data_IF_939231360584
#
_entry.id   IF_939231360584
#
_cell.length_a   1.000
_cell.length_b   1.000
_cell.length_c   1.000
_cell.angle_alpha   90.00
_cell.angle_beta   90.00
_cell.angle_gamma   90.00
#
_symmetry.space_group_name_H-M   'P 1'
#
loop_
_entity.id
_entity.type
_entity.pdbx_description
1 polymer ?
#
# COMPACT_ATOMS: atom_id res chain seq x y z
N UNK A 1 13.04 -0.95 23.93
CA UNK A 1 14.15 -1.81 23.24
C UNK A 1 15.44 -1.11 24.07
N UNK A 2 16.12 -1.84 24.49
CA UNK A 2 17.83 -1.30 24.99
C UNK A 2 18.89 -1.23 24.39
N UNK A 3 19.18 0.09 24.60
CA UNK A 3 20.45 0.61 23.68
C UNK A 3 20.85 0.05 23.10
N UNK A 4 21.89 -0.71 24.24
CA UNK A 4 23.15 -1.57 24.25
C UNK A 4 23.07 -2.52 23.34
N UNK A 5 21.58 -3.28 22.75
CA UNK A 5 21.57 -3.98 22.01
C UNK A 5 21.50 -3.69 20.60
N UNK A 6 21.76 -2.58 20.25
CA UNK A 6 21.68 -1.50 19.29
C UNK A 6 22.74 -1.81 18.35
N UNK A 7 23.26 -1.82 17.13
CA UNK A 7 24.27 -2.19 16.43
C UNK A 7 25.18 -0.47 16.45
N UNK A 8 26.15 -0.37 16.31
CA UNK A 8 27.01 0.84 16.52
C UNK A 8 26.36 1.71 15.85
N UNK A 9 25.94 1.51 14.36
CA UNK A 9 26.06 2.76 13.12
C UNK A 9 24.63 2.97 13.70
N UNK A 10 23.92 1.95 14.33
CA UNK A 10 22.34 2.90 14.96
C UNK A 10 22.52 3.94 15.78
N UNK A 11 23.44 3.35 16.77
CA UNK A 11 23.40 4.55 17.39
C UNK A 11 23.87 5.45 17.89
N UNK A 12 24.86 5.55 16.64
CA UNK A 12 25.53 7.23 15.89
C UNK A 12 23.98 7.98 15.50
N UNK A 13 23.00 7.33 15.22
CA UNK A 13 22.14 7.94 15.02
C UNK A 13 21.14 8.37 15.23
N UNK A 14 20.83 8.13 16.69
CA UNK A 14 20.19 8.35 17.49
C UNK A 14 19.97 9.85 18.26
N UNK A 15 19.01 10.34 17.82
CA UNK A 15 18.36 11.88 18.11
C UNK A 15 17.16 11.82 19.24
N UNK A 16 17.85 12.65 20.03
CA UNK A 16 16.34 12.84 21.25
C UNK A 16 15.12 12.97 20.42
N UNK A 17 14.09 12.92 21.19
CA UNK A 17 12.92 13.49 20.52
C UNK A 17 12.84 14.81 21.45
N UNK A 18 11.55 15.80 20.42
CA UNK A 18 11.32 17.02 20.70
C UNK A 18 10.18 16.61 22.20
N UNK A 19 10.41 17.56 22.73
CA UNK A 19 9.05 18.02 23.63
C UNK A 19 7.85 17.25 23.58
N UNK A 20 7.52 16.42 24.78
CA UNK A 20 6.37 15.48 24.51
C UNK A 20 6.62 14.04 24.42
N UNK A 21 7.86 13.80 24.04
CA UNK A 21 8.50 12.52 23.64
C UNK A 21 9.96 12.51 23.80
N UNK A 22 10.47 13.58 24.63
CA UNK A 22 12.02 13.19 24.85
C UNK A 22 12.87 12.70 25.83
N UNK A 23 11.52 11.59 26.61
CA UNK A 23 11.72 10.38 27.09
C UNK A 23 12.78 9.08 26.62
N UNK A 24 12.39 9.46 24.78
CA UNK A 24 12.90 8.74 24.22
C UNK A 24 13.61 9.02 22.90
N UNK A 25 14.18 8.26 21.77
CA UNK A 25 14.93 8.21 20.95
C UNK A 25 14.65 7.63 19.77
N UNK A 26 14.92 8.69 18.33
CA UNK A 26 14.49 8.04 17.46
C UNK A 26 15.59 7.96 16.61
N UNK A 27 15.93 6.83 15.70
CA UNK A 27 16.85 6.42 14.46
C UNK A 27 16.83 7.63 13.67
N UNK A 28 16.96 8.67 12.96
CA UNK A 28 17.40 9.09 11.74
C UNK A 28 17.95 8.44 10.76
N UNK A 29 17.39 7.85 9.39
CA UNK A 29 17.78 7.03 8.63
C UNK A 29 18.56 7.80 7.57
N UNK A 30 19.45 7.73 6.86
CA UNK A 30 20.03 8.05 6.22
C UNK A 30 18.99 8.29 4.67
N UNK A 31 19.19 9.40 4.04
CA UNK A 31 18.41 9.26 2.73
C UNK A 31 19.11 8.32 1.83
N UNK A 32 18.67 7.63 0.46
CA UNK A 32 18.95 6.69 0.18
C UNK A 32 19.89 7.33 -0.90
N UNK A 33 21.05 6.59 -0.72
CA UNK A 33 22.37 6.86 -1.37
C UNK A 33 21.65 7.38 -2.99
N UNK A 34 22.17 9.13 -3.47
CA UNK A 34 22.39 9.62 -4.68
C UNK A 34 22.74 8.80 -5.50
N UNK A 35 23.60 8.00 -5.53
CA UNK A 35 24.61 7.25 -6.13
C UNK A 35 24.24 6.15 -7.08
N UNK A 36 24.52 6.33 -8.65
CA UNK A 36 24.22 5.30 -9.17
C UNK A 36 24.03 4.07 -8.85
N UNK A 37 23.06 3.37 -8.78
CA UNK A 37 23.00 1.86 -8.39
C UNK A 37 23.24 1.01 -9.69
N UNK A 38 24.08 0.16 -9.31
CA UNK A 38 24.58 -0.74 -10.96
C UNK A 38 23.69 -1.69 -10.94
N UNK A 39 22.99 -1.57 -12.18
CA UNK A 39 21.89 -2.81 -12.62
C UNK A 39 22.67 -3.91 -13.34
N UNK A 40 24.06 -4.03 -13.28
CA UNK A 40 24.71 -5.36 -13.81
C UNK A 40 24.29 -6.84 -13.37
N UNK A 41 24.41 -6.68 -12.25
CA UNK A 41 23.72 -7.98 -11.27
C UNK A 41 22.97 -8.54 -11.66
N UNK A 42 21.57 -7.34 -11.78
CA UNK A 42 20.08 -8.00 -12.18
C UNK A 42 19.75 -7.53 -13.84
N UNK A 43 20.69 -7.44 -14.36
CA UNK A 43 20.42 -6.94 -15.94
C UNK A 43 19.61 -8.32 -17.14
N UNK A 44 19.73 -9.38 -16.47
CA UNK A 44 19.20 -10.59 -17.20
C UNK A 44 17.98 -10.43 -16.35
N UNK A 45 17.78 -10.21 -15.31
CA UNK A 45 16.23 -10.21 -14.72
C UNK A 45 15.14 -9.24 -15.38
N UNK A 46 16.03 -7.82 -15.35
CA UNK A 46 15.27 -6.82 -16.12
C UNK A 46 14.73 -6.99 -17.16
N UNK A 47 16.11 -7.29 -17.96
CA UNK A 47 15.46 -8.09 -19.43
C UNK A 47 14.57 -8.64 -19.64
N UNK A 48 14.31 -10.30 -18.52
CA UNK A 48 13.53 -10.70 -18.68
C UNK A 48 11.97 -10.50 -18.37
N UNK A 49 12.27 -9.52 -17.35
CA UNK A 49 10.37 -9.06 -16.77
C UNK A 49 10.12 -7.82 -17.78
N UNK A 50 11.27 -7.31 -18.60
CA UNK A 50 10.77 -6.49 -19.72
C UNK A 50 9.45 -7.35 -20.73
N UNK A 51 10.92 -8.45 -21.07
CA UNK A 51 10.25 -9.17 -22.09
C UNK A 51 8.27 -9.77 -21.57
N UNK A 52 8.61 -10.72 -20.05
CA UNK A 52 7.16 -10.74 -19.45
C UNK A 52 5.87 -9.87 -19.74
N UNK A 53 6.41 -8.57 -19.60
CA UNK A 53 5.66 -7.13 -19.50
C UNK A 53 5.17 -7.30 -20.95
N UNK A 54 5.97 -6.95 -22.03
CA UNK A 54 5.84 -6.49 -23.32
C UNK A 54 4.67 -7.59 -23.80
N UNK A 55 4.86 -9.15 -23.20
CA UNK A 55 3.92 -10.02 -23.42
C UNK A 55 2.82 -10.18 -23.03
N UNK A 56 2.36 -9.47 -21.92
CA UNK A 56 1.63 -9.63 -21.01
C UNK A 56 0.56 -7.99 -21.96
N UNK A 57 0.99 -7.16 -22.17
CA UNK A 57 0.63 -6.14 -23.02
C UNK A 57 -0.07 -6.47 -24.08
N UNK A 58 0.67 -7.10 -24.99
CA UNK A 58 0.67 -8.22 -26.36
C UNK A 58 -1.03 -8.66 -25.90
N UNK A 59 -0.59 -9.50 -25.25
CA UNK A 59 -1.88 -10.56 -24.69
C UNK A 59 -2.96 -9.38 -24.42
N UNK A 60 -2.82 -8.82 -23.86
CA UNK A 60 -3.91 -7.93 -23.16
C UNK A 60 -4.90 -6.85 -23.97
N UNK A 61 -3.97 -6.98 -25.26
CA UNK A 61 -4.86 -6.27 -26.98
C UNK A 61 -5.71 -7.09 -27.35
N UNK A 62 -5.20 -8.64 -27.14
CA UNK A 62 -6.32 -9.47 -27.80
C UNK A 62 -7.25 -9.49 -27.32
N UNK A 63 -7.57 -9.54 -26.18
CA UNK A 63 -8.82 -9.87 -25.32
C UNK A 63 -9.76 -9.26 -25.99
N UNK A 64 -10.74 -9.43 -25.67
CA UNK A 64 -12.38 -8.46 -26.02
C UNK A 64 -12.73 -7.88 -24.87
N UNK A 65 -12.02 -7.84 -24.07
CA UNK A 65 -12.55 -7.33 -22.49
C UNK A 65 -11.68 -7.06 -21.97
N UNK A 66 -10.20 -6.03 -22.12
CA UNK A 66 -9.06 -6.55 -20.93
C UNK A 66 -9.63 -5.68 -19.87
N UNK A 67 -10.37 -5.73 -20.05
CA UNK A 67 -10.68 -4.68 -18.88
C UNK A 67 -11.71 -5.76 -17.19
N UNK A 68 -11.81 -6.96 -17.92
CA UNK A 68 -12.02 -7.81 -16.58
C UNK A 68 -10.73 -8.08 -16.04
N UNK A 69 -9.71 -8.32 -16.65
CA UNK A 69 -8.42 -8.98 -15.90
C UNK A 69 -8.21 -7.72 -14.58
N UNK A 70 -8.45 -6.79 -15.55
CA UNK A 70 -7.97 -5.48 -14.26
C UNK A 70 -9.04 -4.90 -13.37
N UNK A 71 -9.88 -5.66 -13.62
CA UNK A 71 -10.98 -5.62 -12.02
C UNK A 71 -10.81 -6.82 -11.34
N UNK A 72 -10.39 -7.99 -11.29
CA UNK A 72 -10.13 -8.68 -10.68
C UNK A 72 -8.79 -9.04 -10.03
N UNK A 73 -7.76 -8.22 -10.94
CA UNK A 73 -6.57 -8.30 -10.28
C UNK A 73 -6.21 -7.36 -8.77
N UNK A 74 -7.00 -6.12 -8.58
CA UNK A 74 -7.03 -5.45 -7.53
C UNK A 74 -7.80 -5.94 -6.44
N UNK A 75 -9.07 -6.97 -6.51
CA UNK A 75 -9.54 -7.33 -5.38
C UNK A 75 -8.75 -8.73 -4.83
N UNK A 76 -7.91 -9.49 -5.51
CA UNK A 76 -7.15 -10.58 -5.36
C UNK A 76 -5.83 -9.56 -4.57
N UNK A 77 -5.41 -8.24 -5.00
CA UNK A 77 -4.38 -7.60 -3.82
C UNK A 77 -4.84 -7.27 -2.62
N UNK A 78 -6.32 -6.25 -2.75
CA UNK A 78 -7.03 -5.82 -2.17
C UNK A 78 -7.01 -7.09 -0.90
N UNK A 79 -7.11 -8.66 -1.05
CA UNK A 79 -7.40 -9.65 -0.38
C UNK A 79 -6.41 -9.81 0.32
N UNK A 80 -5.32 -10.19 -0.54
CA UNK A 80 -4.23 -10.65 0.01
C UNK A 80 -3.53 -9.68 1.03
N UNK A 81 -3.36 -8.69 0.54
CA UNK A 81 -2.39 -7.59 1.74
C UNK A 81 -2.92 -7.24 2.65
N UNK A 82 -4.71 -7.48 2.39
CA UNK A 82 -5.59 -6.98 3.90
C UNK A 82 -5.09 -8.06 4.78
N UNK A 83 -4.79 -9.56 4.51
CA UNK A 83 -4.89 -10.90 5.21
C UNK A 83 -3.68 -10.58 5.94
N UNK A 84 -2.38 -10.13 4.99
CA UNK A 84 -0.21 -9.88 5.46
C UNK A 84 -1.16 -8.77 6.88
N UNK A 85 -2.15 -7.88 6.71
CA UNK A 85 -2.64 -7.17 8.08
C UNK A 85 -3.08 -8.08 8.84
N UNK A 86 -3.60 -8.89 9.22
CA UNK A 86 -4.84 -9.47 10.26
C UNK A 86 -6.11 -9.71 9.45
N UNK A 87 -6.43 -8.80 8.67
CA UNK A 87 -7.82 -9.21 8.15
C UNK A 87 -7.97 -10.31 6.95
N UNK A 88 -8.91 -11.11 7.39
CA UNK A 88 -8.99 -12.06 6.67
C UNK A 88 -10.43 -12.30 5.82
N UNK A 89 -10.27 -11.98 4.62
CA UNK A 89 -11.58 -12.43 3.43
C UNK A 89 -11.19 -13.29 2.65
N UNK A 90 -12.40 -13.48 2.09
CA UNK A 90 -11.99 -14.57 0.93
C UNK A 90 -12.21 -13.20 -0.23
N UNK A 91 -11.89 -13.64 -1.73
CA UNK A 91 -12.76 -13.05 -3.08
C UNK A 91 -13.90 -13.05 -2.98
N UNK A 92 -14.89 -14.27 -2.58
CA UNK A 92 -15.90 -14.47 -3.30
C UNK A 92 -16.96 -13.71 -1.85
N UNK A 93 -16.76 -13.51 -1.13
CA UNK A 93 -17.26 -13.12 0.36
C UNK A 93 -16.77 -11.39 -0.15
N UNK A 94 -15.89 -10.84 -0.50
CA UNK A 94 -15.79 -9.48 -1.21
C UNK A 94 -16.59 -8.76 -2.21
N UNK A 95 -16.85 -10.29 -3.51
CA UNK A 95 -17.43 -9.82 -4.56
C UNK A 95 -19.03 -10.02 -4.57
N UNK A 96 -19.44 -10.85 -3.27
CA UNK A 96 -20.69 -10.97 -2.81
C UNK A 96 -21.05 -9.63 -1.86
N UNK A 97 -20.07 -8.86 -1.41
CA UNK A 97 -20.29 -7.24 -0.51
C UNK A 97 -20.89 -6.11 -1.77
N UNK A 98 -19.81 -6.36 -2.72
CA UNK A 98 -20.03 -5.48 -4.18
C UNK A 98 -21.10 -5.34 -4.37
N UNK A 99 -22.05 -6.76 -5.15
CA UNK A 99 -23.13 -7.01 -4.83
C UNK A 99 -24.09 -6.51 -4.75
N UNK A 100 -24.06 -6.92 -3.26
CA UNK A 100 -25.41 -6.68 -2.54
C UNK A 100 -26.13 -5.56 -1.49
N UNK A 101 -24.91 -4.50 -1.58
CA UNK A 101 -25.09 -3.45 -0.50
C UNK A 101 -25.19 -3.87 0.51
N UNK A 102 -25.35 -4.91 1.30
CA UNK A 102 -26.01 -5.64 2.33
C UNK A 102 -24.96 -4.84 3.68
N UNK A 103 -25.74 -4.53 4.78
CA UNK A 103 -25.11 -3.86 5.65
C UNK A 103 -24.72 -5.58 6.74
N UNK A 104 -24.89 -6.90 6.00
CA UNK A 104 -24.46 -7.84 7.08
C UNK A 104 -23.79 -8.44 6.58
N UNK A 105 -22.56 -7.87 5.69
CA UNK A 105 -20.90 -7.87 5.56
C UNK A 105 -20.22 -7.95 7.00
N UNK A 106 -19.74 -8.83 7.21
CA UNK A 106 -18.78 -8.79 8.06
C UNK A 106 -17.84 -7.90 8.28
N UNK A 107 -17.49 -7.65 9.17
CA UNK A 107 -16.32 -5.88 9.27
C UNK A 107 -15.15 -6.09 8.65
N UNK A 108 -14.75 -7.59 8.09
CA UNK A 108 -13.15 -7.86 7.12
C UNK A 108 -13.62 -7.93 5.91
N UNK A 109 -14.50 -8.24 5.71
CA UNK A 109 -15.24 -7.82 3.99
C UNK A 109 -15.35 -6.55 3.25
N UNK A 110 -16.13 -5.73 4.13
CA UNK A 110 -15.96 -4.70 4.68
C UNK A 110 -14.98 -3.68 4.22
N UNK A 111 -13.68 -4.08 4.72
CA UNK A 111 -12.66 -3.61 5.28
C UNK A 111 -12.03 -3.81 3.70
N UNK A 112 -11.64 -4.92 3.39
CA UNK A 112 -11.28 -5.58 1.85
C UNK A 112 -12.24 -4.93 0.86
N UNK A 113 -13.55 -4.68 0.93
CA UNK A 113 -13.92 -4.10 -0.45
C UNK A 113 -13.13 -2.05 -0.01
N UNK A 114 -13.33 -1.51 1.11
CA UNK A 114 -12.95 0.16 0.82
C UNK A 114 -11.19 0.01 0.57
N UNK A 115 -10.58 -0.94 0.69
CA UNK A 115 -9.40 -1.13 0.00
C UNK A 115 -9.18 -1.32 -1.45
N UNK A 116 -10.28 -2.26 -2.01
CA UNK A 116 -10.50 -2.39 -3.26
C UNK A 116 -10.89 -1.25 -4.07
N UNK A 117 -11.83 -0.78 -3.84
CA UNK A 117 -12.33 0.86 -4.12
C UNK A 117 -11.42 1.74 -4.19
N UNK A 118 -10.58 1.81 -2.96
CA UNK A 118 -9.03 2.81 -3.39
C UNK A 118 -8.52 3.08 -4.18
N UNK A 119 -8.25 1.21 -4.93
CA UNK A 119 -7.41 0.95 -5.79
C UNK A 119 -8.07 1.59 -7.12
N UNK A 120 -9.52 0.60 -7.28
CA UNK A 120 -9.68 1.34 -8.49
C UNK A 120 -9.83 2.96 -8.65
N UNK A 121 -10.32 3.59 -7.76
CA UNK A 121 -9.81 5.20 -7.23
C UNK A 121 -8.23 5.36 -8.19
N UNK A 122 -7.63 5.15 -7.39
CA UNK A 122 -6.56 5.31 -7.64
C UNK A 122 -5.37 5.23 -8.77
N UNK A 123 -5.79 3.89 -9.64
CA UNK A 123 -5.37 2.87 -10.62
C UNK A 123 -4.90 4.30 -11.92
N UNK A 124 -6.56 4.69 -12.14
CA UNK A 124 -6.27 5.51 -13.26
C UNK A 124 -5.68 6.72 -13.23
N UNK A 125 -5.75 7.78 -12.27
CA UNK A 125 -4.86 8.60 -11.66
C UNK A 125 -3.49 9.01 -11.78
N UNK A 126 -2.87 7.24 -11.57
CA UNK A 126 -1.48 6.73 -11.40
C UNK A 126 -1.19 6.54 -12.89
N UNK A 127 -1.92 6.04 -13.50
CA UNK A 127 -1.64 5.94 -14.93
C UNK A 127 -1.41 7.60 -15.82
N UNK A 128 -2.46 8.48 -15.39
CA UNK A 128 -2.07 9.80 -16.14
C UNK A 128 -1.22 10.59 -15.43
N UNK A 129 -1.10 10.43 -14.50
CA UNK A 129 -0.23 11.23 -13.63
C UNK A 129 1.21 10.82 -13.33
N UNK A 130 1.54 9.63 -13.37
CA UNK A 130 2.84 9.09 -13.11
C UNK A 130 3.39 9.24 -11.49
N UNK A 131 4.22 9.30 -11.10
CA UNK A 131 4.91 9.66 -10.47
C UNK A 131 4.92 10.54 -9.55
N UNK A 132 4.47 11.83 -9.89
CA UNK A 132 4.44 12.92 -9.57
C UNK A 132 2.80 12.71 -8.90
N UNK A 133 1.93 11.85 -8.35
CA UNK A 133 0.86 11.62 -7.71
C UNK A 133 0.66 11.62 -6.72
N UNK A 134 2.37 10.61 -6.01
CA UNK A 134 2.71 10.62 -4.77
C UNK A 134 3.13 11.37 -4.06
N UNK A 135 1.87 12.19 -3.07
CA UNK A 135 2.08 12.99 -2.05
C UNK A 135 1.43 12.83 -0.96
N UNK A 136 2.01 13.84 0.10
CA UNK A 136 0.84 13.39 1.32
C UNK A 136 -0.40 13.47 1.25
N UNK A 137 -0.92 14.70 0.64
CA UNK A 137 -2.41 14.28 0.41
C UNK A 137 -2.90 13.33 -0.20
N UNK A 138 -2.37 12.73 -1.17
CA UNK A 138 -2.76 11.30 -1.46
C UNK A 138 -2.92 10.02 -0.74
N UNK A 139 -2.07 10.25 -0.18
CA UNK A 139 -2.15 9.31 1.69
C UNK A 139 -3.13 9.34 2.22
N UNK A 140 -2.84 10.71 2.87
CA UNK A 140 -4.25 10.90 3.45
C UNK A 140 -5.49 10.28 3.18
N UNK A 141 -5.33 11.12 1.53
CA UNK A 141 -7.06 10.58 0.96
C UNK A 141 -7.18 8.61 0.98
N UNK A 142 -6.17 8.06 0.54
CA UNK A 142 -5.95 6.74 0.18
C UNK A 142 -6.41 6.06 2.09
N UNK A 143 -5.83 6.70 2.89
CA UNK A 143 -6.06 6.35 4.26
C UNK A 143 -7.83 6.67 4.70
N UNK A 144 -7.79 7.96 3.91
CA UNK A 144 -9.90 7.41 4.48
C UNK A 144 -10.62 7.07 4.01
N UNK A 145 -10.11 7.31 2.69
CA UNK A 145 -10.70 5.52 1.84
C UNK A 145 -10.89 4.27 2.37
N UNK A 146 -9.78 3.66 2.75
CA UNK A 146 -9.31 2.23 3.24
C UNK A 146 -9.98 2.22 4.78
N UNK A 147 -9.85 3.19 5.38
CA UNK A 147 -10.37 3.18 7.13
C UNK A 147 -12.00 3.80 7.05
N UNK A 148 -12.57 3.80 6.10
CA UNK A 148 -14.04 4.34 6.02
C UNK A 148 -14.71 3.19 6.44
N UNK A 149 -14.48 2.07 6.25
CA UNK A 149 -15.54 0.84 7.32
C UNK A 149 -15.07 0.28 8.25
N UNK A 150 -13.50 1.19 8.89
CA UNK A 150 -13.61 -0.15 10.56
C UNK A 150 -13.59 1.09 11.21
N UNK A 151 -14.77 0.72 11.75
CA UNK A 151 -15.55 0.73 12.95
C UNK A 151 -14.55 0.68 13.92
N UNK A 152 -13.54 0.06 14.23
CA UNK A 152 -12.12 -0.06 15.44
C UNK A 152 -11.51 0.70 15.28
N UNK A 153 -11.16 1.81 14.42
CA UNK A 153 -10.59 2.60 14.24
C UNK A 153 -11.30 4.05 15.04
N UNK A 154 -9.89 4.12 16.10
CA UNK A 154 -10.50 5.52 16.96
C UNK A 154 -10.19 6.63 16.85
N UNK A 155 -9.01 7.01 15.81
CA UNK A 155 -8.44 8.21 15.30
C UNK A 155 -9.32 8.73 13.86
N UNK A 156 -8.99 10.01 13.66
CA UNK A 156 -9.87 10.74 12.09
C UNK A 156 -8.80 10.00 11.13
N UNK A 157 -9.67 8.86 10.33
CA UNK A 157 -8.83 8.79 9.40
C UNK A 157 -8.59 9.89 7.87
N UNK A 158 -7.06 9.58 7.44
CA UNK A 158 -6.63 10.77 6.49
C UNK A 158 -5.71 11.61 7.86
N UNK A 159 -5.50 11.58 9.14
CA UNK A 159 -5.31 13.01 9.50
C UNK A 159 -3.93 12.38 10.14
N UNK A 160 -2.76 13.11 10.17
CA UNK A 160 -1.32 12.61 10.18
C UNK A 160 -1.20 12.77 12.16
N UNK A 161 -0.79 11.64 12.90
CA UNK A 161 -1.08 11.62 13.72
C UNK A 161 -0.30 12.62 14.75
N UNK A 162 -0.51 13.52 15.90
CA UNK A 162 0.16 14.27 16.35
C UNK A 162 0.95 13.49 17.28
N UNK A 163 0.53 12.49 17.96
CA UNK A 163 1.22 11.56 19.02
C UNK A 163 1.10 10.19 18.49
N UNK A 164 2.19 9.52 19.30
CA UNK A 164 2.50 7.77 19.24
C UNK A 164 1.53 6.96 20.38
#
# INVERSE_FOLDING_TARGET
MNRAELSHAVRERLKRLPPAFDAHYGVVPLPPPEDSVSVVPVQKLLSDATAALTRVETLARELADPYVISRILPRREAVSSSSIEGTNSTLDELLSVEESEDAAAGDAAVQVRDYALALDALLPRAGAKGPSIFTTDLVQELHRMVMRGDTSYKDVPGELRERV
#
